data_IF_107057217590
#
_entry.id   IF_107057217590
#
_cell.length_a   1.000
_cell.length_b   1.000
_cell.length_c   1.000
_cell.angle_alpha   90.00
_cell.angle_beta   90.00
_cell.angle_gamma   90.00
#
_symmetry.space_group_name_H-M   'P 1'
#
loop_
_entity.id
_entity.type
_entity.pdbx_description
1 polymer ?
#
# COMPACT_ATOMS: atom_id res chain seq x y z
N UNK A 1 -17.66 -11.22 12.77
CA UNK A 1 -17.66 -10.59 11.31
C UNK A 1 -17.15 -10.35 11.23
N UNK A 2 -15.85 -10.35 10.82
CA UNK A 2 -14.90 -8.97 9.86
C UNK A 2 -14.39 -9.02 8.20
N UNK A 3 -15.18 -7.90 7.85
CA UNK A 3 -15.16 -7.84 6.00
C UNK A 3 -13.59 -7.33 6.31
N UNK A 4 -13.07 -8.68 5.08
CA UNK A 4 -11.34 -8.04 5.04
C UNK A 4 -11.46 -7.21 3.10
N UNK A 5 -11.10 -6.60 3.63
CA UNK A 5 -10.97 -5.94 1.54
C UNK A 5 -9.54 -6.60 0.79
N UNK A 6 -10.10 -6.89 -0.33
CA UNK A 6 -8.80 -7.02 -1.13
C UNK A 6 -8.29 -6.14 -1.56
N UNK A 7 -6.81 -5.97 -1.87
CA UNK A 7 -6.48 -4.78 -2.72
C UNK A 7 -5.74 -5.56 -4.11
N UNK A 8 -6.23 -5.23 -5.52
CA UNK A 8 -5.19 -5.55 -6.46
C UNK A 8 -5.09 -4.04 -7.18
N UNK A 9 -3.45 -4.68 -7.61
CA UNK A 9 -2.96 -3.28 -7.56
C UNK A 9 -1.53 -3.21 -8.73
N UNK A 10 -2.06 -3.51 -10.02
CA UNK A 10 -1.57 -3.46 -11.05
C UNK A 10 -2.06 -2.80 -12.40
N UNK A 11 -2.78 -1.69 -12.32
CA UNK A 11 -3.74 -1.16 -13.25
C UNK A 11 -3.53 -1.43 -14.89
N UNK A 12 -2.04 -0.78 -15.01
CA UNK A 12 -1.39 -0.37 -16.33
C UNK A 12 -1.27 -1.99 -16.99
N UNK A 13 -0.84 -2.80 -16.51
CA UNK A 13 -0.34 -3.48 -17.13
C UNK A 13 -1.10 -5.25 -17.33
N UNK A 14 -2.11 -5.21 -16.18
CA UNK A 14 -3.36 -5.94 -16.32
C UNK A 14 -4.54 -5.42 -17.13
N UNK A 15 -4.89 -4.16 -17.70
CA UNK A 15 -5.66 -3.95 -18.41
C UNK A 15 -5.37 -4.28 -19.82
N UNK A 16 -3.99 -3.83 -20.07
CA UNK A 16 -3.43 -4.18 -21.45
C UNK A 16 -3.27 -5.09 -21.90
N UNK A 17 -3.05 -6.43 -21.08
CA UNK A 17 -3.42 -8.12 -20.54
C UNK A 17 -5.09 -8.34 -21.09
N UNK A 18 -5.74 -7.45 -20.69
CA UNK A 18 -6.93 -8.06 -20.83
C UNK A 18 -8.12 -8.00 -22.03
N UNK A 19 -6.95 -7.24 -22.87
CA UNK A 19 -7.46 -6.49 -24.66
C UNK A 19 -7.94 -5.31 -24.12
N UNK A 20 -7.52 -4.61 -23.27
CA UNK A 20 -8.20 -2.65 -22.98
C UNK A 20 -7.13 -1.95 -24.27
N UNK A 21 -7.19 -1.24 -25.31
CA UNK A 21 -6.94 -0.15 -26.02
C UNK A 21 -6.31 1.22 -24.69
N UNK A 22 -5.34 1.38 -25.02
CA UNK A 22 -5.13 2.42 -23.92
C UNK A 22 -4.64 3.34 -25.04
N UNK A 23 -5.78 4.18 -25.33
CA UNK A 23 -5.17 5.85 -25.36
C UNK A 23 -5.19 6.32 -24.29
N UNK A 24 -3.90 7.63 -24.62
CA UNK A 24 -3.58 8.08 -23.40
C UNK A 24 -3.98 9.63 -23.94
N UNK A 25 -4.63 10.52 -23.66
CA UNK A 25 -4.76 11.80 -24.06
C UNK A 25 -3.92 12.83 -23.22
N UNK A 26 -3.56 14.34 -23.57
CA UNK A 26 -3.04 15.03 -22.59
C UNK A 26 -3.03 15.45 -21.19
N UNK A 27 -4.05 15.62 -20.66
CA UNK A 27 -5.07 15.36 -19.29
C UNK A 27 -5.04 14.32 -18.88
N UNK A 28 -4.21 14.12 -17.66
CA UNK A 28 -4.27 13.05 -16.55
C UNK A 28 -5.30 12.48 -16.18
N UNK A 29 -6.48 12.53 -15.99
CA UNK A 29 -7.96 11.77 -15.87
C UNK A 29 -8.21 10.77 -16.58
N UNK A 30 -8.02 9.62 -16.16
CA UNK A 30 -8.52 8.12 -16.67
C UNK A 30 -9.83 8.51 -16.06
N UNK A 31 -10.81 8.13 -17.01
CA UNK A 31 -12.80 7.80 -16.87
C UNK A 31 -12.47 5.94 -16.64
N UNK A 32 -12.87 5.65 -16.04
CA UNK A 32 -13.73 3.92 -15.90
C UNK A 32 -14.63 3.41 -16.35
N UNK A 33 -15.15 3.31 -17.42
CA UNK A 33 -16.67 2.60 -17.78
C UNK A 33 -16.33 1.44 -17.40
N UNK A 34 -17.12 0.95 -16.80
CA UNK A 34 -17.69 -0.51 -16.16
C UNK A 34 -19.01 -0.77 -17.03
N UNK A 35 -18.85 -2.11 -17.85
CA UNK A 35 -20.51 -2.51 -18.36
C UNK A 35 -20.42 -3.73 -17.45
N UNK A 36 -21.45 -4.22 -17.43
CA UNK A 36 -21.70 -6.27 -17.13
C UNK A 36 -20.61 -6.82 -15.72
N UNK A 37 -20.96 -6.19 -14.44
CA UNK A 37 -20.94 -6.97 -13.32
C UNK A 37 -22.44 -7.47 -12.90
N UNK A 38 -22.45 -8.63 -12.60
CA UNK A 38 -23.63 -9.08 -11.81
C UNK A 38 -23.61 -8.36 -10.54
N UNK A 39 -24.89 -8.43 -9.64
CA UNK A 39 -24.99 -7.73 -8.41
C UNK A 39 -23.97 -7.17 -7.52
N UNK A 40 -23.58 -5.54 -7.96
CA UNK A 40 -23.22 -4.26 -7.57
C UNK A 40 -22.30 -4.45 -6.39
N UNK A 41 -21.54 -5.62 -5.75
CA UNK A 41 -20.63 -4.98 -4.97
C UNK A 41 -19.67 -3.93 -4.89
N UNK A 42 -19.78 -2.91 -4.02
CA UNK A 42 -19.06 -1.48 -4.64
C UNK A 42 -17.50 -0.94 -4.47
N UNK A 43 -16.93 -1.60 -5.74
CA UNK A 43 -15.70 -1.41 -5.64
C UNK A 43 -15.45 0.01 -5.65
N UNK A 44 -14.18 -0.05 -4.88
CA UNK A 44 -13.09 1.15 -4.64
C UNK A 44 -11.91 1.49 -5.50
N UNK A 45 -11.96 2.48 -5.90
CA UNK A 45 -10.82 3.16 -6.49
C UNK A 45 -10.00 4.07 -6.06
N UNK A 46 -8.57 3.25 -5.46
CA UNK A 46 -7.01 3.87 -4.54
C UNK A 46 -6.74 4.76 -5.69
N UNK A 47 -6.72 5.95 -5.62
CA UNK A 47 -5.48 6.65 -5.80
C UNK A 47 -3.91 6.94 -5.55
N UNK A 48 -2.67 5.79 -6.46
CA UNK A 48 -1.73 5.46 -5.67
C UNK A 48 -1.08 6.98 -5.78
N UNK A 49 -0.12 7.02 -4.76
CA UNK A 49 1.20 8.27 -4.31
C UNK A 49 2.24 6.96 -3.75
N UNK A 50 3.52 6.99 -4.46
CA UNK A 50 4.37 6.52 -4.10
C UNK A 50 5.39 7.49 -3.47
N UNK A 51 6.51 7.25 -3.04
CA UNK A 51 7.53 7.92 -2.06
C UNK A 51 8.38 8.83 -3.26
N UNK A 52 8.89 10.41 -2.97
CA UNK A 52 9.71 10.60 -3.76
C UNK A 52 10.79 10.38 -4.06
N UNK A 53 11.65 9.20 -3.24
CA UNK A 53 12.68 8.83 -3.83
C UNK A 53 12.48 7.83 -5.16
N UNK A 54 11.26 7.03 -5.37
CA UNK A 54 10.78 7.09 -6.92
C UNK A 54 10.92 7.65 -7.78
N UNK A 55 10.84 8.72 -7.79
CA UNK A 55 10.87 10.43 -8.50
C UNK A 55 12.83 9.97 -9.26
N UNK A 56 13.38 10.01 -8.23
CA UNK A 56 14.74 10.44 -8.37
C UNK A 56 15.19 9.15 -9.34
N UNK A 57 14.91 7.99 -9.62
CA UNK A 57 15.05 6.81 -9.82
C UNK A 57 16.39 6.42 -9.68
N UNK A 58 17.15 6.44 -8.70
CA UNK A 58 18.16 5.98 -7.87
C UNK A 58 17.69 4.61 -7.11
N UNK A 59 17.29 4.59 -6.56
CA UNK A 59 16.65 3.37 -6.26
C UNK A 59 16.48 3.71 -4.56
N UNK A 60 16.65 4.77 -4.67
CA UNK A 60 16.02 5.33 -2.69
C UNK A 60 15.04 5.22 -2.56
N UNK A 61 14.22 4.79 -3.63
CA UNK A 61 12.72 4.24 -2.57
C UNK A 61 12.93 3.11 -1.62
N UNK A 62 13.53 2.31 -2.14
CA UNK A 62 14.10 1.32 -1.13
C UNK A 62 14.79 1.62 0.19
N UNK A 63 15.71 2.65 0.79
CA UNK A 63 16.56 3.18 1.46
C UNK A 63 15.73 4.15 2.13
N UNK A 64 15.15 5.52 1.55
CA UNK A 64 14.66 6.19 1.89
C UNK A 64 15.74 7.52 2.55
N UNK A 65 17.22 7.40 1.94
CA UNK A 65 17.98 8.46 2.42
C UNK A 65 17.86 9.93 2.10
N UNK A 66 17.07 9.94 0.91
CA UNK A 66 16.83 10.97 0.19
C UNK A 66 16.08 12.17 1.53
N UNK A 67 15.51 11.56 2.60
CA UNK A 67 14.84 12.34 3.06
C UNK A 67 15.83 13.64 4.63
N UNK A 68 17.13 12.32 4.32
CA UNK A 68 17.82 13.40 5.76
C UNK A 68 18.41 14.63 4.79
N UNK A 69 18.30 14.96 3.78
CA UNK A 69 18.68 15.94 3.26
C UNK A 69 17.11 17.05 2.51
N UNK A 70 15.54 16.64 2.74
CA UNK A 70 14.64 17.27 2.33
C UNK A 70 13.95 17.74 3.64
N UNK A 71 13.54 19.27 3.77
CA UNK A 71 12.45 19.61 5.07
C UNK A 71 10.98 18.68 4.75
N UNK A 72 10.34 19.09 5.55
CA UNK A 72 8.98 18.46 5.77
C UNK A 72 8.01 19.36 4.70
N UNK A 73 8.17 20.57 4.41
CA UNK A 73 7.47 21.58 3.58
C UNK A 73 8.25 21.13 1.93
N UNK A 74 9.40 20.59 1.51
CA UNK A 74 9.66 20.01 0.45
C UNK A 74 9.19 19.02 0.24
N UNK A 75 9.31 17.84 1.01
CA UNK A 75 8.12 16.85 1.02
C UNK A 75 6.92 16.92 0.04
N UNK A 76 5.89 17.69 1.61
CA UNK A 76 4.98 18.24 1.68
C UNK A 76 3.92 18.89 0.20
N UNK A 77 5.39 20.00 -1.13
CA UNK A 77 5.41 20.65 -1.75
C UNK A 77 5.14 19.80 -3.20
N UNK A 78 6.16 18.40 -2.93
CA UNK A 78 6.33 17.39 -3.87
C UNK A 78 4.63 17.17 -4.28
N UNK A 79 4.76 16.31 -2.96
CA UNK A 79 3.42 15.31 -2.86
C UNK A 79 2.21 15.91 -3.26
N UNK A 80 1.55 17.56 -3.05
CA UNK A 80 0.55 18.19 -2.82
C UNK A 80 0.01 18.14 -4.87
N UNK A 81 0.55 18.08 -5.69
CA UNK A 81 -0.01 17.80 -6.75
C UNK A 81 -0.37 16.86 -7.05
N UNK A 82 0.25 15.35 -6.89
CA UNK A 82 0.01 14.16 -7.09
C UNK A 82 -1.81 14.08 -6.51
N UNK A 83 -1.93 14.47 -5.13
CA UNK A 83 -2.81 14.23 -4.28
C UNK A 83 -3.96 15.02 -4.90
N UNK A 84 -3.67 16.39 -5.57
CA UNK A 84 -4.84 17.33 -5.96
C UNK A 84 -5.51 16.62 -7.45
N UNK A 85 -4.25 16.04 -8.05
CA UNK A 85 -4.71 15.71 -9.52
C UNK A 85 -6.04 14.74 -9.32
N UNK A 86 -5.42 13.37 -8.37
CA UNK A 86 -6.36 12.45 -8.23
C UNK A 86 -7.69 12.84 -6.85
N UNK A 87 -7.19 13.13 -5.96
CA UNK A 87 -8.85 14.05 -6.00
C UNK A 87 -9.57 14.34 -7.25
N UNK A 88 -9.31 15.40 -7.65
CA UNK A 88 -9.76 16.16 -8.92
C UNK A 88 -10.17 14.87 -10.09
N UNK A 89 -9.39 13.72 -10.21
CA UNK A 89 -10.06 12.73 -10.82
C UNK A 89 -11.41 11.69 -10.53
N UNK A 90 -11.77 11.90 -9.00
CA UNK A 90 -12.72 11.44 -8.25
C UNK A 90 -12.45 10.02 -7.86
N UNK A 91 -10.92 9.68 -7.50
CA UNK A 91 -10.60 8.42 -6.49
C UNK A 91 -11.65 8.46 -5.36
N UNK A 92 -12.32 7.14 -5.06
CA UNK A 92 -12.55 7.58 -3.36
C UNK A 92 -11.69 7.22 -2.28
N UNK A 93 -10.50 7.06 -2.37
CA UNK A 93 -9.29 7.34 -1.28
C UNK A 93 -7.93 7.53 -2.08
N UNK A 94 -7.04 7.63 -1.39
CA UNK A 94 -5.68 7.66 -1.93
C UNK A 94 -4.78 7.04 -0.82
N UNK A 95 -4.08 6.19 -1.97
CA UNK A 95 -3.42 5.39 -1.35
C UNK A 95 -1.57 5.73 -1.04
N UNK A 96 -1.23 6.30 0.13
CA UNK A 96 0.17 6.63 0.36
C UNK A 96 0.90 5.04 0.62
N UNK A 97 1.78 4.74 -0.46
CA UNK A 97 2.25 3.46 -0.44
C UNK A 97 3.37 3.69 -0.67
N UNK A 98 4.22 2.23 -0.27
CA UNK A 98 6.17 2.09 0.06
C UNK A 98 6.39 3.19 0.52
N UNK A 99 6.07 3.96 1.90
CA UNK A 99 6.65 5.11 2.20
C UNK A 99 7.67 4.63 3.00
N UNK A 100 9.10 5.04 2.85
CA UNK A 100 10.28 4.41 3.46
C UNK A 100 10.43 4.83 4.94
N UNK A 101 10.19 6.13 5.18
CA UNK A 101 10.50 7.03 6.25
C UNK A 101 9.43 7.87 7.59
N UNK A 102 9.89 7.73 8.41
CA UNK A 102 8.36 8.22 8.81
C UNK A 102 8.41 10.03 8.75
N UNK A 103 9.80 10.79 8.23
CA UNK A 103 9.31 12.02 7.91
C UNK A 103 8.61 12.33 7.15
N UNK A 104 8.79 11.70 5.79
CA UNK A 104 7.58 11.61 4.39
C UNK A 104 6.37 11.19 4.63
N UNK A 105 5.68 10.04 5.56
CA UNK A 105 5.05 9.65 6.06
C UNK A 105 4.70 10.63 7.07
N UNK A 106 4.90 11.42 8.05
CA UNK A 106 4.76 12.87 8.77
C UNK A 106 3.89 13.94 8.06
N UNK A 107 4.99 13.84 6.42
CA UNK A 107 4.68 14.98 5.86
C UNK A 107 3.24 15.07 4.78
N UNK A 108 3.11 13.80 4.58
CA UNK A 108 2.09 13.43 3.81
C UNK A 108 0.53 13.44 4.61
N UNK A 109 1.14 13.04 6.07
CA UNK A 109 -0.27 12.86 6.73
C UNK A 109 -0.59 14.72 7.08
N UNK A 110 0.18 15.44 7.13
CA UNK A 110 -0.19 16.62 7.44
C UNK A 110 -0.78 17.11 6.33
N UNK A 111 -0.18 16.66 5.26
CA UNK A 111 -0.53 17.36 4.11
C UNK A 111 -2.18 17.39 3.88
N UNK A 112 -2.78 15.96 3.91
CA UNK A 112 -3.75 15.53 4.09
C UNK A 112 -5.05 16.63 4.49
N UNK A 113 -4.69 17.24 5.45
CA UNK A 113 -5.55 18.62 5.84
C UNK A 113 -5.71 19.23 5.13
N UNK A 114 -4.88 19.84 3.75
CA UNK A 114 -5.54 20.41 2.91
C UNK A 114 -6.64 20.06 2.01
N UNK A 115 -6.79 18.88 2.25
CA UNK A 115 -7.75 18.13 1.34
C UNK A 115 -8.99 17.37 2.18
N UNK A 116 -9.71 18.19 2.86
CA UNK A 116 -10.83 17.75 4.28
C UNK A 116 -11.45 16.74 3.67
N UNK A 117 -11.84 16.18 2.63
CA UNK A 117 -12.45 15.64 2.19
C UNK A 117 -12.62 13.81 1.36
N UNK A 118 -10.72 13.87 1.57
CA UNK A 118 -9.85 12.96 0.96
C UNK A 118 -9.86 11.68 2.33
N UNK A 119 -10.14 10.33 2.08
CA UNK A 119 -9.54 10.13 2.99
C UNK A 119 -8.68 9.34 2.29
N UNK A 120 -7.30 8.50 3.34
CA UNK A 120 -6.11 7.46 2.57
C UNK A 120 -5.72 6.54 3.79
N UNK A 121 -4.76 5.73 2.52
CA UNK A 121 -3.99 4.63 3.80
C UNK A 121 -2.76 5.30 3.62
N UNK A 122 -1.90 4.89 4.41
CA UNK A 122 -0.53 4.93 4.48
C UNK A 122 -0.01 3.31 4.88
N UNK A 123 1.24 3.14 4.05
CA UNK A 123 1.85 2.44 4.24
C UNK A 123 3.29 1.90 4.03
N UNK A 124 3.56 1.86 4.81
CA UNK A 124 5.26 1.58 4.85
C UNK A 124 6.02 0.59 4.20
N UNK A 125 7.26 1.04 3.43
CA UNK A 125 8.02 -0.18 3.70
C UNK A 125 9.18 -0.54 4.48
N UNK A 126 9.54 -1.65 4.38
CA UNK A 126 10.17 -2.16 5.97
C UNK A 126 11.57 -2.62 5.43
N UNK A 127 13.04 -2.73 6.05
CA UNK A 127 13.89 -3.61 5.45
C UNK A 127 14.18 -4.68 6.23
N UNK A 128 13.44 -4.88 7.40
CA UNK A 128 13.63 -5.85 8.09
C UNK A 128 12.70 -5.98 9.45
N UNK A 129 12.70 -7.60 10.19
CA UNK A 129 11.20 -7.68 11.25
C UNK A 129 11.33 -6.77 12.20
N UNK A 130 11.58 -5.17 12.40
CA UNK A 130 11.81 -3.86 13.43
C UNK A 130 11.43 -2.57 12.86
N UNK A 131 12.41 -2.51 11.35
CA UNK A 131 12.74 -0.99 10.99
C UNK A 131 12.18 -0.63 9.73
N UNK A 132 11.63 0.37 9.30
CA UNK A 132 11.30 0.70 8.02
C UNK A 132 12.93 0.90 7.27
N UNK A 133 12.28 1.24 6.08
CA UNK A 133 13.15 1.22 4.85
C UNK A 133 14.24 1.62 5.33
N UNK A 134 14.17 3.30 5.68
CA UNK A 134 15.32 4.05 6.12
C UNK A 134 15.65 4.05 7.48
N UNK A 135 15.14 3.36 8.20
CA UNK A 135 15.70 2.83 9.59
C UNK A 135 15.06 3.19 11.38
N UNK A 136 13.94 3.67 10.91
CA UNK A 136 13.40 3.97 12.30
C UNK A 136 12.30 3.16 12.53
N UNK A 137 12.46 2.69 13.99
CA UNK A 137 11.42 2.05 14.14
C UNK A 137 9.96 1.64 13.89
N UNK A 138 9.44 0.64 13.37
CA UNK A 138 8.28 0.43 13.06
C UNK A 138 6.96 0.79 13.93
N UNK A 139 7.29 0.22 15.35
CA UNK A 139 6.14 0.57 16.54
C UNK A 139 5.87 1.81 16.88
N UNK A 140 7.47 2.62 16.67
CA UNK A 140 7.26 3.74 16.56
C UNK A 140 6.32 4.81 15.24
N UNK A 141 7.00 4.36 14.48
CA UNK A 141 6.85 5.14 13.33
C UNK A 141 4.72 4.84 13.18
N UNK A 142 3.91 3.89 13.39
CA UNK A 142 2.95 3.93 13.40
C UNK A 142 2.44 4.76 13.73
N UNK A 143 3.13 5.52 15.06
CA UNK A 143 2.32 6.84 15.76
C UNK A 143 1.94 7.61 14.97
N UNK A 144 2.33 7.80 13.67
CA UNK A 144 1.45 9.27 12.88
C UNK A 144 0.34 8.71 12.62
N UNK A 145 -0.39 7.58 12.57
CA UNK A 145 -2.18 7.37 12.25
C UNK A 145 -2.57 8.19 13.17
N UNK A 146 -2.46 8.55 14.69
CA UNK A 146 -2.99 9.25 15.36
C UNK A 146 -3.07 10.53 14.78
N UNK A 147 -2.17 11.50 14.26
CA UNK A 147 -2.02 12.78 13.69
C UNK A 147 -3.16 13.37 12.57
N UNK A 148 -4.01 12.46 12.50
CA UNK A 148 -5.03 12.35 10.98
C UNK A 148 -5.99 11.42 11.03
N UNK A 149 -7.34 12.27 11.89
CA UNK A 149 -8.52 11.40 11.29
C UNK A 149 -9.17 10.84 9.62
N UNK A 150 -8.54 11.54 8.80
CA UNK A 150 -8.74 11.09 7.55
C UNK A 150 -7.81 9.79 7.19
N UNK A 151 -7.37 9.45 7.60
CA UNK A 151 -6.26 7.88 7.98
C UNK A 151 -7.32 6.62 8.05
N UNK A 152 -7.47 5.95 7.19
CA UNK A 152 -8.70 4.91 7.70
C UNK A 152 -7.87 3.67 7.81
N UNK A 153 -6.78 3.51 6.98
CA UNK A 153 -5.97 2.42 7.51
C UNK A 153 -4.08 2.81 7.14
N UNK A 154 -3.84 1.66 8.16
CA UNK A 154 -1.93 1.63 8.39
C UNK A 154 -1.75 0.72 8.16
N UNK A 155 -0.39 0.17 7.30
CA UNK A 155 0.22 -0.99 7.32
C UNK A 155 1.78 -0.79 6.56
N UNK A 156 1.86 -1.95 5.81
CA UNK A 156 2.90 -2.34 4.85
C UNK A 156 2.62 -2.71 3.76
N UNK A 157 3.73 -2.75 2.48
CA UNK A 157 3.65 -2.84 1.62
C UNK A 157 4.98 -3.33 0.96
N UNK A 158 5.55 -3.85 -0.10
CA UNK A 158 6.21 -3.90 -0.58
C UNK A 158 7.91 -4.57 0.22
N UNK A 159 6.96 -5.42 1.16
CA UNK A 159 8.30 -5.81 1.87
C UNK A 159 8.45 -7.23 1.80
N UNK A 160 9.11 -8.18 2.12
CA UNK A 160 8.78 -9.66 2.22
C UNK A 160 8.16 -10.33 3.29
N UNK A 161 7.07 -11.28 2.67
CA UNK A 161 5.72 -11.76 3.63
C UNK A 161 6.10 -11.91 5.01
N UNK A 162 7.68 -12.76 5.23
CA UNK A 162 8.09 -12.99 6.27
C UNK A 162 8.63 -12.17 7.51
N UNK A 163 8.51 -10.48 6.83
CA UNK A 163 8.93 -9.66 8.08
C UNK A 163 7.65 -8.92 8.90
N UNK A 164 6.26 -9.16 7.57
CA UNK A 164 4.95 -8.73 8.28
C UNK A 164 4.58 -9.09 9.28
N UNK A 165 4.61 -10.26 10.00
CA UNK A 165 4.16 -11.32 11.16
C UNK A 165 5.08 -10.48 12.08
N UNK A 166 6.08 -10.16 12.46
CA UNK A 166 7.09 -9.70 13.32
C UNK A 166 6.39 -7.82 13.66
N UNK A 167 6.38 -7.65 12.43
CA UNK A 167 6.17 -6.08 12.65
C UNK A 167 5.09 -5.30 13.11
N UNK A 168 3.70 -6.31 12.82
CA UNK A 168 2.65 -5.96 12.98
C UNK A 168 2.49 -6.40 14.59
N UNK A 169 2.78 -7.39 14.94
CA UNK A 169 3.15 -7.92 16.43
C UNK A 169 3.88 -6.68 17.67
N UNK A 170 5.08 -6.45 16.89
CA UNK A 170 5.65 -5.36 17.79
C UNK A 170 4.47 -3.62 17.65
N UNK A 171 3.87 -3.53 16.19
CA UNK A 171 3.38 -2.30 15.97
C UNK A 171 1.48 -2.08 17.01
N UNK A 172 1.30 -3.11 16.85
CA UNK A 172 -0.03 -3.84 17.52
C UNK A 172 -0.36 -2.86 19.45
N UNK A 173 0.91 -3.01 19.84
CA UNK A 173 0.72 -2.29 21.43
C UNK A 173 0.51 -1.01 21.25
N UNK A 174 1.05 -0.20 19.66
CA UNK A 174 1.18 1.44 19.72
C UNK A 174 -0.18 1.86 18.92
N UNK A 175 -0.84 0.79 18.18
CA UNK A 175 -1.94 0.79 17.32
C UNK A 175 -2.87 1.60 17.45
N UNK A 176 -3.49 2.92 17.27
CA UNK A 176 -4.50 3.50 17.19
C UNK A 176 -5.16 2.66 16.72
N UNK A 177 -6.61 2.18 17.55
CA UNK A 177 -7.92 1.69 17.72
C UNK A 177 -8.74 2.00 16.66
N UNK A 178 -8.79 3.03 16.21
CA UNK A 178 -9.58 3.39 15.34
C UNK A 178 -9.23 3.21 13.67
N UNK A 179 -8.28 2.68 13.72
CA UNK A 179 -7.38 2.68 12.46
C UNK A 179 -7.22 1.06 11.72
N UNK A 180 -7.46 0.57 10.62
CA UNK A 180 -7.10 -0.83 10.24
C UNK A 180 -6.24 -1.04 10.07
N UNK A 181 -5.44 -2.13 9.57
CA UNK A 181 -4.11 -2.59 8.83
C UNK A 181 -4.45 -3.16 7.75
N UNK A 182 -3.71 -2.63 6.93
CA UNK A 182 -3.47 -2.85 5.51
C UNK A 182 -1.69 -3.49 4.97
N UNK A 183 -2.27 -4.92 4.54
CA UNK A 183 -1.32 -5.56 4.11
C UNK A 183 -0.84 -6.28 2.85
N UNK A 184 -0.09 -5.18 1.80
CA UNK A 184 0.16 -6.06 0.75
C UNK A 184 1.50 -5.95 0.38
N UNK A 185 2.41 -7.34 0.70
CA UNK A 185 3.89 -7.62 0.32
C UNK A 185 3.89 -7.70 -0.95
N UNK A 186 5.49 -8.15 -1.33
CA UNK A 186 6.00 -8.15 -2.70
C UNK A 186 5.75 -9.79 -2.31
N UNK A 187 6.29 -10.58 -3.42
CA UNK A 187 6.29 -12.26 -3.63
C UNK A 187 7.23 -12.94 -2.81
N UNK A 188 7.92 -12.04 -2.36
CA UNK A 188 9.46 -12.89 -1.68
C UNK A 188 10.52 -12.33 -1.78
N UNK A 189 10.68 -11.99 -3.19
CA UNK A 189 12.16 -11.89 -3.80
C UNK A 189 12.53 -10.02 -3.53
N UNK A 190 13.64 -10.30 -3.38
CA UNK A 190 14.43 -9.05 -3.23
C UNK A 190 15.00 -8.00 -4.24
N UNK A 191 14.55 -6.93 -4.19
CA UNK A 191 15.08 -6.06 -5.14
C UNK A 191 16.54 -5.39 -4.53
N UNK A 192 17.82 -5.78 -5.77
CA UNK A 192 19.10 -5.36 -6.07
C UNK A 192 19.43 -4.46 -7.14
N UNK A 193 20.08 -3.52 -6.91
CA UNK A 193 20.42 -2.48 -7.28
C UNK A 193 20.96 -2.84 -8.33
N UNK A 194 21.62 -3.52 -8.53
CA UNK A 194 22.84 -3.63 -9.73
C UNK A 194 22.16 -4.86 -10.54
N UNK A 195 20.93 -5.75 -10.15
CA UNK A 195 21.10 -7.01 -10.72
C UNK A 195 19.26 -7.79 -10.42
N UNK A 196 18.69 -6.46 -10.12
CA UNK A 196 16.99 -6.52 -10.23
C UNK A 196 16.53 -7.46 -9.03
N UNK A 197 15.70 -8.18 -9.59
CA UNK A 197 14.78 -8.92 -8.51
C UNK A 197 15.51 -10.35 -8.21
N UNK A 198 16.09 -10.58 -7.39
CA UNK A 198 16.73 -11.94 -6.47
C UNK A 198 16.38 -12.96 -5.59
N UNK A 199 16.50 -13.66 -5.85
CA UNK A 199 15.55 -15.15 -4.92
C UNK A 199 14.44 -15.98 -5.94
N UNK A 200 13.95 -16.82 -5.49
CA UNK A 200 12.69 -17.85 -5.47
C UNK A 200 11.72 -16.88 -4.74
N UNK A 201 10.32 -17.02 -4.87
CA UNK A 201 9.02 -16.66 -4.87
C UNK A 201 8.98 -17.76 -3.32
N UNK A 202 8.40 -17.22 -2.43
CA UNK A 202 8.69 -17.23 -1.34
C UNK A 202 7.76 -19.26 -1.43
N UNK A 203 8.54 -20.05 -0.13
CA UNK A 203 7.70 -21.45 -0.09
C UNK A 203 6.25 -21.85 0.29
N UNK A 204 5.61 -20.66 0.54
CA UNK A 204 4.12 -20.37 0.96
C UNK A 204 2.97 -19.31 0.26
N UNK A 205 2.39 -19.40 -0.47
CA UNK A 205 1.39 -18.50 -1.24
C UNK A 205 0.69 -17.48 -0.43
N UNK A 206 0.75 -16.54 -1.06
CA UNK A 206 0.01 -15.21 -0.14
C UNK A 206 -1.25 -15.53 0.26
N UNK A 207 -2.03 -16.17 0.03
CA UNK A 207 -3.02 -16.93 0.77
C UNK A 207 -2.98 -17.65 2.58
N UNK A 208 -1.80 -18.03 2.28
CA UNK A 208 -1.36 -19.24 3.10
C UNK A 208 -0.82 -18.04 4.37
N UNK A 209 -0.30 -16.88 3.98
CA UNK A 209 0.40 -15.59 4.92
C UNK A 209 -0.52 -15.04 5.60
N UNK A 210 -1.55 -14.73 4.79
CA UNK A 210 -2.83 -13.55 4.89
C UNK A 210 -3.51 -14.41 6.22
N UNK A 211 -3.77 -15.55 6.23
CA UNK A 211 -4.53 -16.13 7.03
C UNK A 211 -4.04 -15.64 8.73
N UNK A 212 -2.46 -15.67 8.99
CA UNK A 212 -1.68 -15.20 9.96
C UNK A 212 -1.68 -13.25 10.16
N UNK A 213 -1.90 -13.15 9.21
CA UNK A 213 -2.21 -11.27 9.51
C UNK A 213 -3.33 -10.86 9.92
N UNK A 214 -4.25 -12.07 9.32
CA UNK A 214 -5.84 -11.79 9.70
C UNK A 214 -5.84 -12.29 11.40
N UNK A 215 -5.03 -12.70 11.91
CA UNK A 215 -5.16 -13.02 12.88
C UNK A 215 -4.21 -12.47 13.69
N UNK A 216 -3.49 -11.31 13.63
CA UNK A 216 -3.23 -10.47 13.82
C UNK A 216 -3.60 -9.03 13.49
N UNK A 217 -4.94 -9.21 13.50
CA UNK A 217 -6.25 -8.55 13.03
C UNK A 217 -5.71 -7.45 11.58
N UNK A 218 -5.01 -7.76 10.86
CA UNK A 218 -5.23 -7.07 9.41
C UNK A 218 -6.41 -7.37 8.76
N UNK A 219 -6.88 -6.51 8.13
CA UNK A 219 -8.39 -6.55 7.29
C UNK A 219 -7.89 -5.74 5.81
N UNK A 220 -7.05 -5.25 5.47
CA UNK A 220 -7.32 -5.00 3.85
C UNK A 220 -5.86 -5.88 3.44
N UNK A 221 -5.97 -7.00 2.45
CA UNK A 221 -4.86 -7.83 2.47
C UNK A 221 -5.14 -7.66 0.36
N UNK A 222 -3.17 -7.36 0.39
CA UNK A 222 -3.22 -7.60 -1.01
C UNK A 222 -2.36 -8.15 -1.49
N UNK A 223 -1.62 -8.02 -2.55
CA UNK A 223 0.10 -8.48 -3.37
C UNK A 223 0.59 -7.05 -3.91
N UNK A 224 1.85 -6.72 -3.86
CA UNK A 224 2.28 -5.61 -4.65
C UNK A 224 3.54 -6.41 -5.58
N UNK A 225 4.78 -6.37 -5.72
CA UNK A 225 5.68 -6.64 -6.58
C UNK A 225 5.45 -8.05 -6.76
N UNK A 226 5.62 -8.62 -8.09
CA UNK A 226 5.81 -9.79 -8.72
C UNK A 226 4.56 -10.61 -7.88
N UNK A 227 3.25 -10.22 -7.53
CA UNK A 227 2.38 -10.74 -7.41
C UNK A 227 1.21 -11.29 -8.20
N UNK A 228 0.64 -11.74 -8.52
CA UNK A 228 -0.61 -11.97 -10.26
C UNK A 228 -1.76 -12.17 -9.67
N UNK A 229 -2.80 -11.86 -10.69
CA UNK A 229 -4.38 -12.27 -10.57
C UNK A 229 -4.86 -13.61 -9.96
N UNK A 230 -3.98 -14.46 -9.94
CA UNK A 230 -4.31 -15.57 -9.41
C UNK A 230 -3.63 -15.60 -7.80
N UNK A 231 -2.68 -15.19 -7.37
CA UNK A 231 -2.42 -14.74 -6.03
C UNK A 231 -3.71 -14.32 -5.11
N UNK A 232 -4.13 -12.97 -5.71
CA UNK A 232 -5.50 -12.67 -5.31
C UNK A 232 -6.59 -13.94 -5.58
N UNK A 233 -6.77 -14.17 -6.93
CA UNK A 233 -7.94 -15.47 -6.68
C UNK A 233 -7.76 -16.60 -5.51
N UNK A 234 -6.68 -17.04 -5.52
CA UNK A 234 -6.80 -18.06 -4.35
C UNK A 234 -6.79 -17.26 -2.86
N UNK A 235 -6.53 -16.04 -2.46
CA UNK A 235 -6.99 -15.17 -1.22
C UNK A 235 -8.41 -15.18 -1.22
N UNK A 236 -8.90 -14.50 -2.18
CA UNK A 236 -10.44 -14.51 -2.10
C UNK A 236 -10.91 -15.62 -2.25
N UNK A 237 -10.09 -17.32 -2.65
CA UNK A 237 -10.89 -18.52 -2.37
C UNK A 237 -10.97 -18.77 -1.05
N UNK A 238 -9.74 -18.46 -0.59
CA UNK A 238 -9.69 -19.07 1.17
C UNK A 238 -10.51 -18.18 1.92
N UNK A 239 -10.32 -17.24 1.63
CA UNK A 239 -10.83 -15.88 2.53
C UNK A 239 -12.68 -16.04 2.71
N UNK A 240 -13.47 -16.88 1.42
CA UNK A 240 -14.72 -17.47 1.13
C UNK A 240 -14.86 -18.57 2.19
N UNK A 241 -13.70 -19.30 2.20
CA UNK A 241 -13.58 -20.67 2.68
C UNK A 241 -14.02 -20.61 4.23
N UNK A 242 -13.06 -19.44 4.58
CA UNK A 242 -13.07 -19.07 6.52
C UNK A 242 -14.22 -18.98 6.74
N UNK A 243 -14.87 -17.96 6.15
CA UNK A 243 -16.59 -17.34 6.46
C UNK A 243 -16.96 -18.20 6.67
N UNK A 244 -16.97 -19.16 5.62
CA UNK A 244 -18.37 -20.17 5.15
C UNK A 244 -17.83 -21.65 6.73
N UNK A 245 -16.56 -21.11 7.27
CA UNK A 245 -16.32 -22.65 8.28
C UNK A 245 -16.64 -21.75 9.68
N UNK A 246 -17.38 -20.60 9.82
CA UNK A 246 -17.77 -20.02 11.16
C UNK A 246 -18.90 -19.77 11.22
#
# INVERSE_FOLDING_TARGET
>A
MEDVKILDGGLSTELEAAGFLIQIPSEWCRSYHYSNLPEKKRILIAGSVGPYGAFLHDASEYTGHYVDTMSLEELKAWHRQQIRCLESAGVDLIAMETIPSQKEAEALVELLREFPNTKAWLSYSCQDEQHTSHGENFEEAVKVATKSKQLVALGLNCCPPNVVSPLLTSANKNKCLDIEWIIYPNSGEVWDIHAGWKGCSIERPLAVWALEWIHLGAKWIGGCCRTTPSDIADLQQMLRQKQAAN
#
